data_IF_680362727681
#
_entry.id   IF_680362727681
#
_cell.length_a   1.000
_cell.length_b   1.000
_cell.length_c   1.000
_cell.angle_alpha   90.00
_cell.angle_beta   90.00
_cell.angle_gamma   90.00
#
_symmetry.space_group_name_H-M   'P 1'
#
loop_
_entity.id
_entity.type
_entity.pdbx_description
1 polymer ?
#
# COMPACT_ATOMS: atom_id res chain seq x y z
N UNK A 1 -14.94 40.94 10.65
CA UNK A 1 -16.04 39.58 10.57
C UNK A 1 -15.28 39.05 9.84
N UNK A 2 -15.79 38.94 8.52
CA UNK A 2 -15.59 37.57 7.24
C UNK A 2 -13.79 37.63 7.24
N UNK A 3 -13.12 38.58 7.48
CA UNK A 3 -11.54 38.35 6.99
C UNK A 3 -10.97 37.51 8.38
N UNK A 4 -11.27 37.77 9.74
CA UNK A 4 -10.60 36.53 10.74
C UNK A 4 -11.08 35.06 10.42
N UNK A 5 -12.48 35.02 9.83
CA UNK A 5 -12.77 33.76 9.48
C UNK A 5 -12.52 33.41 8.35
N UNK A 6 -11.99 33.60 7.47
CA UNK A 6 -10.71 33.32 5.78
C UNK A 6 -9.60 33.07 6.65
N UNK A 7 -9.02 34.02 7.80
CA UNK A 7 -7.66 33.48 7.90
C UNK A 7 -7.72 32.29 8.67
N UNK A 8 -8.56 32.22 9.64
CA UNK A 8 -9.10 30.64 10.02
C UNK A 8 -8.83 29.43 9.50
N UNK A 9 -9.85 30.01 8.62
CA UNK A 9 -9.95 28.89 7.33
C UNK A 9 -8.70 28.40 6.83
N UNK A 10 -8.26 29.40 6.60
CA UNK A 10 -6.92 29.08 6.07
C UNK A 10 -5.43 28.14 6.48
N UNK A 11 -5.88 28.83 7.30
CA UNK A 11 -4.78 28.54 8.65
C UNK A 11 -5.03 26.66 9.18
N UNK A 12 -6.76 26.50 9.23
CA UNK A 12 -6.55 25.08 9.42
C UNK A 12 -6.47 24.41 8.14
N UNK A 13 -6.66 24.65 7.09
CA UNK A 13 -6.41 23.70 5.75
C UNK A 13 -4.81 23.51 5.68
N UNK A 14 -4.13 24.54 5.93
CA UNK A 14 -2.78 24.36 6.12
C UNK A 14 -2.51 23.38 7.14
N UNK A 15 -2.61 23.51 8.31
CA UNK A 15 -2.42 22.50 9.22
C UNK A 15 -2.56 21.05 8.54
N UNK A 16 -4.00 20.93 8.60
CA UNK A 16 -4.50 19.78 7.44
C UNK A 16 -3.55 19.24 6.52
N UNK A 17 -3.30 19.61 5.23
CA UNK A 17 -2.42 20.01 4.22
C UNK A 17 -1.10 19.13 4.95
N UNK A 18 -0.33 20.16 5.91
CA UNK A 18 0.86 19.61 6.33
C UNK A 18 0.87 18.28 7.23
N UNK A 19 0.06 18.37 7.66
CA UNK A 19 -0.48 17.23 8.74
C UNK A 19 -0.41 15.30 7.93
N UNK A 20 -1.44 16.01 6.77
CA UNK A 20 -1.22 15.00 6.04
C UNK A 20 -0.04 14.47 5.15
N UNK A 21 0.69 15.30 5.13
CA UNK A 21 2.05 15.44 4.21
C UNK A 21 2.84 14.74 5.25
N UNK A 22 3.08 14.91 6.08
CA UNK A 22 3.81 14.69 6.86
C UNK A 22 3.63 12.78 7.29
N UNK A 23 2.27 12.52 7.65
CA UNK A 23 1.89 11.44 7.92
C UNK A 23 2.05 10.35 6.58
N UNK A 24 1.71 10.94 5.33
CA UNK A 24 2.05 10.20 4.29
C UNK A 24 3.52 10.15 3.99
N UNK A 25 4.76 11.07 4.65
CA UNK A 25 5.86 10.43 4.41
C UNK A 25 6.26 9.64 5.47
N UNK A 26 5.63 9.65 6.80
CA UNK A 26 6.51 8.66 8.02
C UNK A 26 5.92 6.94 7.06
N UNK A 27 4.69 7.13 6.52
CA UNK A 27 4.02 5.61 6.46
C UNK A 27 4.87 5.33 4.98
N UNK A 28 5.59 6.66 4.27
CA UNK A 28 5.65 5.56 2.54
C UNK A 28 6.77 4.06 2.63
N UNK A 29 6.02 3.43 1.79
CA UNK A 29 7.12 2.26 1.37
C UNK A 29 8.52 2.45 1.32
N UNK A 30 9.54 2.26 2.33
CA UNK A 30 10.69 2.53 1.74
C UNK A 30 10.84 0.99 0.95
N UNK A 31 10.61 0.63 -0.10
CA UNK A 31 11.12 -0.85 -1.12
C UNK A 31 12.43 -0.64 -2.02
N UNK A 32 13.31 -1.47 -1.27
CA UNK A 32 14.83 -1.56 -2.79
C UNK A 32 14.24 -1.07 -3.72
N UNK A 33 14.83 -0.05 -3.93
CA UNK A 33 14.89 -0.07 -5.99
C UNK A 33 14.93 -1.45 -6.70
N UNK A 34 15.70 -2.43 -5.84
CA UNK A 34 15.30 -3.80 -6.83
C UNK A 34 15.02 -4.83 -5.99
N UNK A 35 13.43 -4.38 -5.53
CA UNK A 35 12.69 -5.55 -4.74
C UNK A 35 11.98 -6.43 -5.74
N UNK A 36 11.56 -5.82 -7.04
CA UNK A 36 11.25 -6.92 -8.13
C UNK A 36 12.02 -7.80 -8.49
N UNK A 37 13.15 -7.74 -8.72
CA UNK A 37 13.97 -8.24 -8.95
C UNK A 37 14.98 -9.86 -7.58
N UNK A 38 13.93 -9.34 -6.59
CA UNK A 38 14.55 -9.88 -5.51
C UNK A 38 14.34 -11.30 -5.48
N UNK A 39 14.89 -12.97 -5.30
CA UNK A 39 13.43 -13.98 -5.67
C UNK A 39 13.39 -13.62 -3.71
N UNK A 40 11.54 -14.06 -3.49
CA UNK A 40 11.36 -14.86 -2.19
C UNK A 40 11.42 -15.79 -2.17
N UNK A 41 11.49 -15.65 -0.78
CA UNK A 41 10.92 -17.34 0.06
C UNK A 41 9.56 -17.52 0.54
N UNK A 42 8.72 -18.13 -0.20
CA UNK A 42 7.41 -18.94 0.67
C UNK A 42 7.56 -19.16 1.94
N UNK A 43 6.85 -19.04 2.82
CA UNK A 43 6.30 -20.04 4.17
C UNK A 43 6.71 -21.32 3.46
N UNK A 44 6.34 -21.78 2.52
CA UNK A 44 5.55 -23.30 2.36
C UNK A 44 7.80 -23.61 1.58
N UNK A 45 8.43 -22.72 1.55
CA UNK A 45 10.25 -23.16 1.51
C UNK A 45 10.39 -22.84 -0.19
N UNK A 46 8.81 -22.62 -1.06
CA UNK A 46 8.97 -22.11 -2.16
C UNK A 46 9.99 -20.99 -2.97
N UNK A 47 10.80 -20.82 -3.21
CA UNK A 47 11.57 -19.54 -3.77
C UNK A 47 10.56 -19.26 -5.24
N UNK A 48 9.93 -17.50 -4.50
CA UNK A 48 9.15 -16.96 -6.12
C UNK A 48 9.98 -15.43 -6.58
N UNK A 49 9.81 -15.52 -8.12
CA UNK A 49 10.74 -14.37 -8.61
C UNK A 49 9.35 -13.34 -9.36
N UNK A 50 9.07 -12.75 -8.38
CA UNK A 50 8.28 -11.40 -8.44
C UNK A 50 8.12 -10.71 -10.04
N UNK A 51 9.27 -10.90 -11.01
CA UNK A 51 9.85 -10.21 -12.28
C UNK A 51 9.54 -11.15 -13.01
N UNK A 52 9.43 -12.55 -13.23
CA UNK A 52 9.00 -13.68 -13.61
C UNK A 52 7.11 -13.69 -13.52
N UNK A 53 6.82 -13.21 -12.92
CA UNK A 53 4.77 -13.01 -12.27
C UNK A 53 4.75 -11.82 -12.56
N UNK A 54 5.36 -10.90 -12.97
CA UNK A 54 5.08 -9.39 -13.40
C UNK A 54 5.42 -9.89 -14.81
N UNK A 55 5.87 -10.25 -15.32
CA UNK A 55 6.33 -10.36 -16.80
C UNK A 55 5.08 -10.40 -18.28
N UNK A 56 4.02 -11.28 -18.00
CA UNK A 56 2.91 -10.78 -18.60
C UNK A 56 1.69 -9.74 -18.57
N UNK A 57 1.43 -10.14 -17.23
CA UNK A 57 -0.01 -9.45 -16.14
C UNK A 57 0.71 -8.56 -14.97
N UNK A 58 -0.18 -7.94 -14.89
CA UNK A 58 0.21 -6.57 -13.71
C UNK A 58 0.10 -7.96 -12.51
N UNK A 59 1.20 -7.80 -11.63
CA UNK A 59 1.27 -8.38 -10.55
C UNK A 59 0.69 -7.30 -9.31
N UNK A 60 -0.45 -8.02 -8.22
CA UNK A 60 -0.71 -7.32 -6.88
C UNK A 60 0.23 -7.49 -6.07
N UNK A 61 0.98 -7.24 -5.41
CA UNK A 61 1.57 -7.70 -4.45
C UNK A 61 0.63 -7.23 -3.07
N UNK A 62 0.22 -8.21 -2.38
CA UNK A 62 -0.38 -7.56 -0.78
C UNK A 62 0.07 -8.32 0.57
N UNK A 63 1.01 -7.19 1.05
CA UNK A 63 1.71 -7.25 2.21
C UNK A 63 0.52 -6.91 3.20
N UNK A 64 0.31 -8.07 3.95
CA UNK A 64 -0.29 -7.95 5.39
C UNK A 64 -0.13 -8.31 6.37
N UNK A 65 -0.32 -8.41 7.42
CA UNK A 65 -0.32 -8.64 9.07
C UNK A 65 -1.57 -9.16 9.95
N UNK A 66 -1.52 -9.60 10.94
CA UNK A 66 -2.81 -10.21 11.44
C UNK A 66 -2.58 -8.85 12.39
N UNK A 67 -2.29 -8.32 12.47
CA UNK A 67 -1.86 -6.50 13.48
C UNK A 67 -2.33 -5.72 12.66
N UNK A 68 -2.48 -5.63 10.93
CA UNK A 68 -3.46 -5.04 10.18
C UNK A 68 -4.78 -4.68 10.28
N UNK A 69 -4.99 -3.96 11.28
CA UNK A 69 -6.09 -3.41 11.68
C UNK A 69 -7.29 -3.08 10.00
N UNK A 70 -6.76 -2.59 9.36
CA UNK A 70 -7.17 -1.95 8.22
C UNK A 70 -7.29 -3.26 6.59
N UNK A 71 -6.41 -4.23 6.96
CA UNK A 71 -6.38 -5.64 6.64
C UNK A 71 -7.75 -6.31 6.10
N UNK A 72 -9.02 -6.15 7.09
CA UNK A 72 -9.86 -6.84 7.89
C UNK A 72 -10.78 -6.38 6.44
N UNK A 73 -11.12 -5.42 6.51
CA UNK A 73 -11.52 -4.45 5.29
C UNK A 73 -11.29 -5.16 3.64
N UNK A 74 -9.80 -4.56 3.28
CA UNK A 74 -9.57 -5.07 1.95
C UNK A 74 -8.77 -6.41 1.58
N UNK A 75 -8.80 -7.59 2.64
CA UNK A 75 -8.39 -8.84 2.51
C UNK A 75 -9.43 -9.28 1.34
N UNK A 76 -11.13 -8.75 1.90
CA UNK A 76 -12.28 -9.74 1.33
C UNK A 76 -11.80 -9.71 -0.50
N UNK A 77 -11.49 -8.02 -0.62
CA UNK A 77 -11.74 -7.62 -1.90
C UNK A 77 -9.83 -8.41 -2.81
N UNK A 78 -9.23 -8.48 -2.27
CA UNK A 78 -8.02 -8.99 -2.87
C UNK A 78 -8.23 -10.21 -2.99
N UNK A 79 -8.98 -11.53 -1.69
CA UNK A 79 -9.07 -12.66 -2.13
C UNK A 79 -10.01 -13.28 -3.60
N UNK A 80 -11.40 -11.74 -3.15
CA UNK A 80 -11.98 -11.57 -4.45
C UNK A 80 -11.57 -12.05 -5.81
N UNK A 81 -10.21 -11.15 -6.15
CA UNK A 81 -9.75 -10.87 -7.12
C UNK A 81 -8.87 -12.18 -8.37
N UNK A 82 -8.29 -12.60 -6.59
CA UNK A 82 -7.53 -13.95 -6.63
C UNK A 82 -8.29 -14.90 -7.34
N UNK A 83 -9.95 -15.43 -6.80
CA UNK A 83 -10.33 -16.04 -6.95
C UNK A 83 -10.74 -15.42 -8.64
N UNK A 84 -10.73 -14.69 -9.25
CA UNK A 84 -11.20 -14.05 -10.55
C UNK A 84 -10.63 -14.27 -11.02
N UNK A 85 -8.83 -14.88 -10.65
CA UNK A 85 -7.96 -15.30 -11.51
C UNK A 85 -7.22 -14.22 -11.77
N UNK A 86 -7.46 -13.32 -11.06
CA UNK A 86 -5.96 -12.50 -10.86
C UNK A 86 -4.83 -12.71 -10.13
N UNK A 87 -3.81 -11.59 -10.32
CA UNK A 87 -2.56 -12.23 -10.27
C UNK A 87 -2.13 -11.96 -9.04
N UNK A 88 -1.81 -12.48 -8.35
CA UNK A 88 -1.89 -11.87 -6.68
C UNK A 88 -0.88 -12.57 -5.93
N UNK A 89 0.07 -12.05 -4.97
CA UNK A 89 0.91 -12.59 -4.28
C UNK A 89 0.67 -12.01 -2.69
N UNK A 90 0.60 -12.56 -2.12
CA UNK A 90 0.28 -12.30 -0.39
C UNK A 90 1.72 -12.35 0.03
N UNK A 91 2.09 -11.37 0.59
CA UNK A 91 3.41 -11.19 1.34
C UNK A 91 3.27 -11.31 3.31
#
# INVERSE_FOLDING_TARGET
>A
MMLNVFRQILIWLLIVAAVSLAVDYLRRPALPQNFSSMPLQTLDGRTVDLAAMSHERPLLLYVWATWCGVCRYTTPSVAALANDGGNVMTV
#
